data_IF_413191380491
#
_entry.id   IF_413191380491
#
_cell.length_a   1.000
_cell.length_b   1.000
_cell.length_c   1.000
_cell.angle_alpha   90.00
_cell.angle_beta   90.00
_cell.angle_gamma   90.00
#
_symmetry.space_group_name_H-M   'P 1'
#
loop_
_entity.id
_entity.type
_entity.pdbx_description
1 polymer ?
#
# COMPACT_ATOMS: atom_id res chain seq x y z
N UNK A 1 14.58 26.32 -6.97
CA UNK A 1 13.58 25.14 -6.51
C UNK A 1 12.68 25.20 -6.24
N UNK A 2 11.41 24.97 -6.84
CA UNK A 2 9.90 25.19 -6.16
C UNK A 2 9.79 24.08 -5.04
N UNK A 3 9.39 22.58 -6.24
CA UNK A 3 8.86 21.47 -5.69
C UNK A 3 10.14 20.81 -4.17
N UNK A 4 11.16 21.58 -4.26
CA UNK A 4 11.60 21.04 -2.80
C UNK A 4 11.75 21.48 -1.47
N UNK A 5 10.92 22.30 -1.51
CA UNK A 5 10.70 22.84 -0.21
C UNK A 5 9.45 23.92 -0.05
N UNK A 6 8.54 23.51 -1.39
CA UNK A 6 7.37 24.32 -1.01
C UNK A 6 6.12 23.39 -0.18
N UNK A 7 5.01 24.43 -0.06
CA UNK A 7 4.22 23.69 1.37
C UNK A 7 3.65 22.32 0.79
N UNK A 8 3.80 21.95 -0.70
CA UNK A 8 2.91 20.86 -0.93
C UNK A 8 3.90 19.66 -0.71
N UNK A 9 5.10 19.61 -0.32
CA UNK A 9 5.96 18.26 -0.76
C UNK A 9 5.78 17.66 0.01
N UNK A 10 5.54 15.71 -0.07
CA UNK A 10 6.00 14.88 0.56
C UNK A 10 6.83 14.77 1.59
N UNK A 11 6.58 15.03 2.51
CA UNK A 11 8.19 14.68 3.58
C UNK A 11 8.07 13.01 4.45
N UNK A 12 6.77 12.31 4.47
CA UNK A 12 6.79 11.33 4.97
C UNK A 12 5.82 10.28 4.56
N UNK A 13 6.12 8.91 4.71
CA UNK A 13 4.84 7.97 4.38
C UNK A 13 3.81 8.27 5.06
N UNK A 14 2.64 8.50 4.11
CA UNK A 14 1.12 8.84 4.69
C UNK A 14 -0.12 7.62 4.36
N UNK A 15 -0.12 7.60 5.31
CA UNK A 15 -1.42 6.30 6.02
C UNK A 15 -3.17 7.12 5.63
N UNK A 16 -3.97 6.48 5.38
CA UNK A 16 -5.09 6.53 5.44
C UNK A 16 -5.56 6.20 7.18
N UNK A 17 -5.39 7.45 7.95
CA UNK A 17 -6.08 7.14 9.29
C UNK A 17 -7.15 5.71 9.58
N UNK A 18 -8.47 5.79 9.05
CA UNK A 18 -9.43 4.73 9.10
C UNK A 18 -8.56 3.13 8.78
N UNK A 19 -7.61 3.06 7.49
CA UNK A 19 -6.85 1.99 7.30
C UNK A 19 -5.38 1.41 8.05
N UNK A 20 -5.26 2.57 8.76
CA UNK A 20 -3.84 2.27 9.71
C UNK A 20 -4.73 2.02 11.06
N UNK A 21 -5.65 2.47 11.64
CA UNK A 21 -6.46 1.73 12.76
C UNK A 21 -6.67 0.85 12.61
N UNK A 22 -7.55 0.19 11.26
CA UNK A 22 -7.51 -1.10 11.33
C UNK A 22 -6.51 -2.41 11.10
N UNK A 23 -5.22 -1.43 10.27
CA UNK A 23 -4.16 -2.65 10.68
C UNK A 23 -3.48 -2.64 11.75
N UNK A 24 -3.55 -1.74 12.83
CA UNK A 24 -3.01 -1.74 14.09
C UNK A 24 -3.71 -3.09 15.05
N UNK A 25 -4.95 -2.33 14.92
CA UNK A 25 -6.14 -3.76 15.71
C UNK A 25 -5.93 -4.74 15.09
N UNK A 26 -5.49 -5.29 13.44
CA UNK A 26 -5.42 -6.56 13.37
C UNK A 26 -4.12 -7.23 13.83
N UNK A 27 -3.48 -6.58 13.17
CA UNK A 27 -2.29 -6.85 13.94
C UNK A 27 -1.75 -7.14 15.12
N UNK A 28 -3.03 -6.68 15.99
CA UNK A 28 -2.71 -7.32 18.10
C UNK A 28 -3.59 -8.44 17.82
N UNK A 29 -3.93 -8.92 16.91
CA UNK A 29 -5.14 -9.86 17.01
C UNK A 29 -3.75 -11.14 16.42
N UNK A 30 -3.10 -10.67 14.82
CA UNK A 30 -2.80 -11.93 14.31
C UNK A 30 -1.36 -11.33 14.12
N UNK A 31 -0.14 -12.67 14.41
CA UNK A 31 0.81 -12.02 14.27
C UNK A 31 1.51 -12.24 13.22
N UNK A 32 0.96 -12.81 12.03
CA UNK A 32 1.40 -12.72 11.02
C UNK A 32 0.86 -11.79 10.24
N UNK A 33 2.09 -10.56 9.58
CA UNK A 33 0.62 -9.33 8.70
C UNK A 33 0.15 -9.82 7.70
N UNK A 34 0.31 -11.08 7.18
CA UNK A 34 -0.54 -11.86 5.84
C UNK A 34 -1.96 -11.92 6.83
N UNK A 35 -2.47 -12.61 7.57
CA UNK A 35 -3.47 -13.35 8.37
C UNK A 35 -4.27 -11.90 8.54
N UNK A 36 -3.31 -10.57 9.16
CA UNK A 36 -3.90 -9.45 9.85
C UNK A 36 -4.88 -8.54 8.49
N UNK A 37 -3.69 -8.83 7.11
CA UNK A 37 -4.40 -8.08 6.00
C UNK A 37 -5.35 -8.93 5.79
N UNK A 38 -5.81 -10.10 5.45
CA UNK A 38 -6.68 -11.20 5.80
C UNK A 38 -7.83 -11.18 6.39
N UNK A 39 -7.73 -10.68 7.72
CA UNK A 39 -8.91 -10.15 8.71
C UNK A 39 -9.36 -8.88 8.07
N UNK A 40 -8.95 -7.91 7.52
CA UNK A 40 -9.15 -6.62 6.92
C UNK A 40 -10.20 -6.54 5.57
N UNK A 41 -9.39 -7.39 5.06
CA UNK A 41 -10.07 -7.85 3.25
C UNK A 41 -11.57 -8.51 3.14
N UNK A 42 -11.08 -9.96 4.06
CA UNK A 42 -12.17 -10.60 4.59
C UNK A 42 -13.52 -9.89 5.02
N UNK A 43 -13.61 -9.03 5.86
CA UNK A 43 -14.96 -8.65 6.18
C UNK A 43 -15.15 -6.82 5.22
N UNK A 44 -16.17 -7.56 4.74
CA UNK A 44 -17.05 -6.28 3.98
C UNK A 44 -16.98 -4.71 4.27
N UNK A 45 -17.52 -4.86 5.98
CA UNK A 45 -17.38 -3.53 6.42
C UNK A 45 -16.20 -3.02 6.69
N UNK A 46 -15.49 -4.03 7.24
CA UNK A 46 -14.00 -3.24 7.02
C UNK A 46 -13.65 -2.67 6.01
N UNK A 47 -13.40 -3.13 4.80
CA UNK A 47 -13.09 -2.87 3.77
C UNK A 47 -13.88 -1.80 3.43
N UNK A 48 -15.00 -1.77 3.52
CA UNK A 48 -16.01 -0.62 3.09
C UNK A 48 -15.46 0.51 3.84
N UNK A 49 -15.58 0.90 4.88
CA UNK A 49 -15.10 1.55 5.56
C UNK A 49 -13.76 2.47 5.34
N UNK A 50 -13.12 2.19 4.93
CA UNK A 50 -11.77 2.65 4.10
C UNK A 50 -11.64 3.12 3.31
N UNK A 51 -12.40 1.83 1.85
CA UNK A 51 -12.37 2.12 0.93
C UNK A 51 -13.17 3.89 0.39
N UNK A 52 -14.58 3.83 0.96
CA UNK A 52 -15.11 5.18 1.15
C UNK A 52 -14.40 6.19 1.90
N UNK A 53 -13.72 6.44 2.40
CA UNK A 53 -12.72 7.22 3.12
C UNK A 53 -11.79 7.89 1.80
N UNK A 54 -11.99 6.93 0.41
CA UNK A 54 -10.63 7.40 -0.55
C UNK A 54 -11.45 9.02 -0.91
N UNK A 55 -10.07 9.88 -1.08
CA UNK A 55 -10.38 10.86 -1.41
C UNK A 55 -10.99 12.04 -0.65
N UNK A 56 -11.60 11.82 1.12
CA UNK A 56 -12.42 12.49 1.92
C UNK A 56 -10.96 13.17 2.78
N UNK A 57 -10.01 13.04 2.87
CA UNK A 57 -8.69 13.77 3.65
C UNK A 57 -8.60 12.87 5.19
N UNK A 58 -7.80 13.35 5.87
CA UNK A 58 -8.08 12.22 7.45
C UNK A 58 -6.44 11.26 6.74
N UNK A 59 -4.99 11.54 6.04
CA UNK A 59 -3.98 11.05 6.27
C UNK A 59 -3.32 11.72 7.35
N UNK A 60 -2.64 10.60 7.81
CA UNK A 60 -1.68 10.60 9.06
C UNK A 60 -0.12 10.13 8.97
N UNK A 61 0.42 10.53 9.47
CA UNK A 61 2.09 10.05 9.42
C UNK A 61 2.14 8.75 9.87
N UNK A 62 3.08 8.16 8.92
CA UNK A 62 3.51 6.29 9.45
C UNK A 62 4.95 6.41 9.32
N UNK A 63 5.84 5.11 9.21
CA UNK A 63 6.83 4.81 9.08
C UNK A 63 7.09 3.37 7.45
N UNK A 64 8.64 4.05 7.01
CA UNK A 64 8.79 2.89 6.42
C UNK A 64 8.16 1.43 6.76
N UNK A 65 8.56 1.17 7.99
CA UNK A 65 8.44 -0.16 8.23
C UNK A 65 6.95 -0.58 8.22
N UNK A 66 6.36 0.45 8.68
CA UNK A 66 4.56 -0.06 8.90
C UNK A 66 3.92 -0.14 7.48
N UNK A 67 4.63 0.96 6.41
CA UNK A 67 4.02 0.93 5.16
C UNK A 67 4.74 -0.37 4.02
N UNK A 68 6.18 -0.88 4.43
CA UNK A 68 6.58 -1.95 3.81
C UNK A 68 5.94 -3.33 4.21
N UNK A 69 5.53 -3.47 5.34
CA UNK A 69 5.28 -4.35 5.93
C UNK A 69 3.57 -5.27 5.57
N UNK A 70 2.84 -3.72 5.82
CA UNK A 70 1.14 -3.87 5.14
C UNK A 70 1.16 -3.97 3.74
N UNK A 71 2.32 -3.51 2.86
CA UNK A 71 2.51 -3.79 1.29
C UNK A 71 2.36 -4.92 0.89
N UNK A 72 4.07 -5.28 1.72
CA UNK A 72 4.00 -6.42 1.30
C UNK A 72 2.95 -7.95 1.56
N UNK A 73 2.51 -7.80 2.51
CA UNK A 73 1.20 -8.67 3.44
C UNK A 73 0.41 -8.82 2.81
N UNK A 74 -0.33 -7.55 2.09
CA UNK A 74 -1.40 -7.22 1.05
C UNK A 74 -0.82 -8.15 -0.51
N UNK A 75 0.26 -8.02 -0.76
CA UNK A 75 0.81 -8.68 -1.86
C UNK A 75 0.66 -10.15 -1.98
N UNK A 76 1.59 -10.43 -0.73
CA UNK A 76 1.41 -11.75 -0.63
C UNK A 76 -0.05 -12.68 -0.28
N UNK A 77 -1.31 -11.99 0.08
CA UNK A 77 -2.81 -12.83 0.44
C UNK A 77 -3.03 -12.21 -0.70
N UNK A 78 -3.42 -11.11 -1.60
CA UNK A 78 -3.52 -11.29 -2.82
C UNK A 78 -2.80 -11.99 -4.17
N UNK A 79 -1.68 -12.26 -3.88
CA UNK A 79 -1.03 -13.58 -5.06
C UNK A 79 -1.67 -15.04 -4.34
N UNK A 80 -1.66 -15.46 -3.14
CA UNK A 80 -1.91 -16.38 -2.60
C UNK A 80 -2.87 -16.99 -2.91
N UNK A 81 -4.21 -15.94 -2.73
CA UNK A 81 -5.93 -16.06 -3.09
C UNK A 81 -6.27 -16.19 -4.72
N UNK A 82 -5.79 -14.93 -5.01
CA UNK A 82 -6.32 -14.62 -6.16
C UNK A 82 -5.54 -14.31 -7.38
N UNK A 83 -3.94 -14.90 -7.49
CA UNK A 83 -3.02 -14.88 -8.35
C UNK A 83 -2.28 -13.77 -8.33
N UNK A 84 -0.93 -14.08 -8.35
CA UNK A 84 0.13 -12.20 -8.81
C UNK A 84 -0.64 -11.34 -9.62
N UNK A 85 -1.30 -11.98 -10.98
CA UNK A 85 -1.58 -11.34 -11.78
C UNK A 85 -2.80 -10.17 -11.06
N UNK A 86 -3.27 -10.29 -9.76
CA UNK A 86 -4.11 -9.63 -9.68
C UNK A 86 -3.20 -8.42 -8.92
N UNK A 87 -2.12 -8.32 -8.87
CA UNK A 87 -1.37 -7.22 -8.09
C UNK A 87 -0.49 -6.18 -10.09
N UNK A 88 -0.81 -5.29 -9.83
CA UNK A 88 -0.87 -4.36 -11.31
C UNK A 88 -0.21 -3.27 -10.58
N UNK A 89 1.10 -2.50 -11.33
CA UNK A 89 1.50 -1.24 -11.06
C UNK A 89 1.16 0.21 -12.62
N UNK A 90 0.97 0.36 -12.83
CA UNK A 90 0.84 1.90 -13.86
C UNK A 90 2.20 2.73 -13.11
N UNK A 91 3.31 2.85 -14.53
CA UNK A 91 4.16 3.57 -14.68
C UNK A 91 4.57 3.97 -16.11
N UNK A 92 4.18 5.21 -16.73
CA UNK A 92 4.31 5.34 -18.37
C UNK A 92 5.72 6.01 -18.19
N UNK A 93 5.93 5.89 -20.06
CA UNK A 93 7.14 6.29 -20.29
C UNK A 93 8.83 6.45 -19.95
N UNK A 94 9.61 4.95 -20.27
CA UNK A 94 10.46 4.69 -19.15
C UNK A 94 11.99 5.63 -19.79
N UNK A 95 10.94 6.24 -20.49
CA UNK A 95 12.41 6.68 -21.72
C UNK A 95 13.24 8.27 -20.90
N UNK A 96 12.22 8.71 -19.82
CA UNK A 96 12.29 9.76 -19.13
C UNK A 96 13.21 9.27 -17.99
N UNK A 97 12.86 8.83 -17.31
CA UNK A 97 13.36 7.84 -16.08
C UNK A 97 13.71 6.34 -16.21
N UNK A 98 14.65 5.92 -16.55
CA UNK A 98 14.62 4.32 -17.12
C UNK A 98 14.83 3.45 -15.52
N UNK A 99 15.76 4.00 -14.72
CA UNK A 99 15.81 3.23 -13.66
C UNK A 99 14.51 3.39 -13.00
N UNK A 100 13.99 4.83 -12.68
CA UNK A 100 13.02 4.70 -11.96
C UNK A 100 11.62 4.25 -11.98
N UNK A 101 11.53 4.12 -13.72
CA UNK A 101 10.50 2.91 -14.39
C UNK A 101 11.13 1.63 -13.72
N UNK A 102 12.00 1.45 -13.72
CA UNK A 102 12.50 0.00 -14.07
C UNK A 102 12.28 -0.96 -12.58
N UNK A 103 12.44 -0.09 -11.50
CA UNK A 103 12.25 -0.12 -9.83
C UNK A 103 11.04 -0.96 -9.61
N UNK A 104 10.04 -0.13 -10.09
CA UNK A 104 9.01 -0.78 -9.81
C UNK A 104 8.65 -2.02 -10.91
N UNK A 105 9.29 -2.10 -12.33
CA UNK A 105 8.52 -2.81 -13.28
C UNK A 105 9.71 -4.42 -12.47
N UNK A 106 10.47 -3.99 -12.54
CA UNK A 106 11.10 -5.22 -12.35
C UNK A 106 10.78 -6.12 -10.88
N UNK A 107 9.97 -5.31 -9.76
CA UNK A 107 9.60 -5.92 -8.78
C UNK A 107 8.04 -6.72 -9.26
N UNK A 108 7.51 -6.15 -10.10
CA UNK A 108 6.09 -6.92 -10.68
C UNK A 108 6.33 -8.06 -11.31
N UNK A 109 7.07 -8.13 -12.13
CA UNK A 109 7.59 -8.86 -13.40
C UNK A 109 8.15 -10.26 -12.62
N UNK A 110 8.26 -9.72 -11.30
CA UNK A 110 9.46 -10.92 -10.62
C UNK A 110 8.47 -11.52 -9.60
N UNK A 111 7.46 -10.77 -8.93
CA UNK A 111 6.88 -11.66 -8.43
C UNK A 111 5.09 -11.95 -9.00
N UNK A 112 5.24 -11.85 -10.22
CA UNK A 112 4.31 -12.57 -11.42
C UNK A 112 2.97 -11.20 -12.04
N UNK A 113 3.24 -10.18 -11.50
CA UNK A 113 2.14 -9.19 -11.65
C UNK A 113 2.57 -7.92 -12.61
#
# INVERSE_FOLDING_TARGET
>A
SWYLYSANRLKYPLMRKKLIQLWRDAKAQHSDPVDAWASIISNPEKAKSYKQARGRGGFVRSSWQEVNEMIAAANICTAKTYGPDRIMGFSPIPAMSMVSYAAGARYLSLIGG
#
